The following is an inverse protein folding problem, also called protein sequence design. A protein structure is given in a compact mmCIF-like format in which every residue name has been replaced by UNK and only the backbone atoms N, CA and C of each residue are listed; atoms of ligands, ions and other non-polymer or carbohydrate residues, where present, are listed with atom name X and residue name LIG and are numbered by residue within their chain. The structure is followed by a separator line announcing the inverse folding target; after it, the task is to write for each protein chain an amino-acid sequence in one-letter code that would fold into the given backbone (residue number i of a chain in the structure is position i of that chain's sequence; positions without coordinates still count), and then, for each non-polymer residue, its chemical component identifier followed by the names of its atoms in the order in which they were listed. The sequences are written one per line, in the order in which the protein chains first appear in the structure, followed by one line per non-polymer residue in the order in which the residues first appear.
data_IF_602237213292
#
_entry.id   IF_602237213292
#
_cell.length_a   1.000
_cell.length_b   1.000
_cell.length_c   1.000
_cell.angle_alpha   90.00
_cell.angle_beta   90.00
_cell.angle_gamma   90.00
#
_symmetry.space_group_name_H-M   'P 1'
#
loop_
_entity.id
_entity.type
_entity.pdbx_description
1 polymer ?
#
# COMPACT_ATOMS: atom_id res chain seq x y z
N UNK A 1 -37.88 -4.74 8.52
CA UNK A 1 -37.28 -5.45 7.23
C UNK A 1 -35.44 -5.57 7.38
N UNK A 2 -35.06 -7.03 7.94
CA UNK A 2 -33.64 -7.06 7.85
C UNK A 2 -32.95 -7.33 6.61
N UNK A 3 -31.60 -7.03 6.40
CA UNK A 3 -30.45 -7.03 5.82
C UNK A 3 -30.83 -8.03 4.72
N UNK A 4 -30.93 -9.23 5.25
CA UNK A 4 -30.64 -10.59 4.14
C UNK A 4 -32.43 -10.25 3.75
N UNK A 5 -33.22 -10.13 3.99
CA UNK A 5 -34.26 -10.22 3.30
C UNK A 5 -34.59 -9.34 2.18
N UNK A 6 -33.35 -8.43 2.98
CA UNK A 6 -33.67 -6.84 1.53
C UNK A 6 -32.54 -7.12 0.63
N UNK A 7 -31.63 -7.92 0.86
CA UNK A 7 -30.54 -8.04 -0.15
C UNK A 7 -31.25 -9.65 -1.02
N UNK A 8 -31.88 -10.75 -0.28
CA UNK A 8 -32.82 -11.35 -1.27
C UNK A 8 -33.55 -11.08 -2.61
N UNK A 9 -34.50 -9.89 -1.63
CA UNK A 9 -35.33 -8.87 -2.90
C UNK A 9 -34.39 -8.71 -3.75
N UNK A 10 -33.49 -8.01 -4.05
CA UNK A 10 -32.45 -7.12 -4.72
C UNK A 10 -32.12 -8.05 -5.47
N UNK A 11 -31.42 -9.14 -5.11
CA UNK A 11 -31.10 -10.51 -6.20
C UNK A 11 -32.07 -11.54 -6.80
N UNK A 12 -33.03 -11.13 -6.70
CA UNK A 12 -34.35 -11.95 -7.30
C UNK A 12 -34.91 -10.65 -8.38
N UNK A 13 -34.67 -9.26 -8.06
CA UNK A 13 -34.56 -8.31 -9.66
C UNK A 13 -33.53 -8.95 -10.26
N UNK A 14 -31.93 -8.52 -9.82
CA UNK A 14 -30.97 -8.89 -10.36
C UNK A 14 -31.28 -10.32 -11.55
N UNK A 15 -31.90 -10.94 -11.01
CA UNK A 15 -32.15 -12.63 -11.81
C UNK A 15 -33.48 -12.31 -13.03
N UNK A 16 -33.87 -11.10 -12.85
CA UNK A 16 -35.19 -10.69 -13.72
C UNK A 16 -36.79 -10.83 -13.38
N UNK A 17 -36.63 -11.24 -12.30
CA UNK A 17 -37.97 -10.96 -11.59
C UNK A 17 -39.04 -9.53 -11.42
N UNK A 18 -39.93 -9.55 -11.71
CA UNK A 18 -40.63 -8.47 -12.11
C UNK A 18 -40.72 -7.36 -10.84
N UNK A 19 -40.89 -6.32 -10.76
CA UNK A 19 -40.64 -5.84 -9.85
C UNK A 19 -41.85 -5.28 -9.03
N UNK A 20 -42.85 -5.34 -10.03
CA UNK A 20 -44.55 -5.14 -9.01
C UNK A 20 -44.66 -6.95 -8.53
N UNK A 21 -43.87 -7.62 -8.94
CA UNK A 21 -44.52 -9.02 -8.50
C UNK A 21 -43.67 -9.02 -6.62
N UNK A 22 -42.30 -8.56 -6.75
CA UNK A 22 -41.12 -9.02 -5.73
C UNK A 22 -42.10 -7.61 -4.96
N UNK A 23 -42.79 -6.71 -5.02
CA UNK A 23 -43.09 -5.46 -4.16
C UNK A 23 -44.23 -6.09 -3.47
N UNK A 24 -45.01 -6.55 -4.38
CA UNK A 24 -46.91 -7.15 -3.48
C UNK A 24 -46.15 -8.18 -2.27
N UNK A 25 -45.71 -9.80 -2.85
CA UNK A 25 -44.54 -10.40 -1.86
C UNK A 25 -44.72 -10.09 -0.78
N UNK A 26 -43.94 -8.90 -0.92
CA UNK A 26 -42.25 -8.13 0.30
C UNK A 26 -43.83 -7.36 0.98
N UNK A 27 -44.85 -7.01 0.32
CA UNK A 27 -45.75 -6.10 1.13
C UNK A 27 -44.73 -4.43 0.90
N UNK A 28 -43.86 -3.99 0.47
CA UNK A 28 -43.33 -2.60 0.15
C UNK A 28 -44.20 -1.76 -1.04
N UNK A 29 -43.31 -1.12 -1.37
CA UNK A 29 -44.01 -0.15 -2.78
C UNK A 29 -42.89 -0.51 -3.43
N UNK A 30 -43.06 -0.30 -4.93
CA UNK A 30 -41.72 -0.56 -6.07
C UNK A 30 -40.99 0.39 -5.80
N UNK A 31 -41.44 1.55 -5.27
CA UNK A 31 -40.42 2.98 -5.51
C UNK A 31 -39.29 2.55 -3.93
N UNK A 32 -39.82 1.96 -3.10
CA UNK A 32 -39.42 1.01 -2.07
C UNK A 32 -38.16 0.62 -2.74
N UNK A 33 -38.82 -0.46 -3.31
CA UNK A 33 -37.90 -1.80 -3.72
C UNK A 33 -36.80 -1.03 -5.21
N UNK A 34 -37.32 -0.38 -5.56
CA UNK A 34 -35.96 0.49 -6.92
C UNK A 34 -34.88 0.55 -5.52
N UNK A 35 -35.47 1.70 -5.00
CA UNK A 35 -34.52 2.00 -3.90
C UNK A 35 -33.28 1.53 -3.39
N UNK A 36 -33.56 0.20 -3.10
CA UNK A 36 -32.74 -0.71 -2.66
C UNK A 36 -32.35 -1.36 -3.40
N UNK A 37 -32.47 -1.41 -5.02
CA UNK A 37 -31.72 -1.89 -5.94
C UNK A 37 -30.30 -0.94 -6.42
N UNK A 38 -30.97 0.43 -6.54
CA UNK A 38 -30.15 1.51 -6.82
C UNK A 38 -28.72 2.15 -5.84
N UNK A 39 -29.30 1.99 -4.43
CA UNK A 39 -28.44 1.70 -3.17
C UNK A 39 -27.57 0.91 -3.39
N UNK A 40 -27.44 -0.62 -4.30
CA UNK A 40 -27.03 -1.53 -3.93
C UNK A 40 -26.06 -1.68 -5.19
N UNK A 41 -26.49 -0.81 -6.55
CA UNK A 41 -25.79 -0.75 -7.26
C UNK A 41 -24.65 -0.02 -7.21
N UNK A 42 -24.94 1.24 -6.49
CA UNK A 42 -23.89 2.30 -6.48
C UNK A 42 -23.32 1.83 -5.44
N UNK A 43 -23.62 1.35 -3.90
CA UNK A 43 -22.56 0.74 -3.10
C UNK A 43 -21.53 -0.46 -3.65
N UNK A 44 -21.80 -1.29 -4.95
CA UNK A 44 -21.13 -2.24 -5.51
C UNK A 44 -20.49 -1.46 -6.51
N UNK A 45 -20.70 -0.17 -7.08
CA UNK A 45 -19.83 0.33 -7.74
C UNK A 45 -18.68 1.05 -6.70
N UNK A 46 -18.82 1.47 -5.67
CA UNK A 46 -17.68 2.26 -5.10
C UNK A 46 -17.10 1.11 -4.35
N UNK A 47 -17.56 -0.09 -3.96
CA UNK A 47 -16.77 -1.27 -3.43
C UNK A 47 -15.82 -1.66 -4.88
N UNK A 48 -16.07 -1.78 -6.01
CA UNK A 48 -15.19 -1.89 -6.81
C UNK A 48 -14.05 -0.45 -7.17
N UNK A 49 -14.25 0.74 -7.33
CA UNK A 49 -13.41 1.56 -7.52
C UNK A 49 -12.89 1.43 -6.68
N UNK A 50 -12.94 1.15 -5.32
CA UNK A 50 -11.96 1.43 -4.08
C UNK A 50 -11.16 0.66 -3.82
N UNK A 51 -11.48 -0.71 -4.42
CA UNK A 51 -10.62 -1.99 -4.25
C UNK A 51 -9.45 -1.63 -5.38
N UNK A 52 -9.62 -1.07 -6.35
CA UNK A 52 -8.91 -0.62 -7.91
C UNK A 52 -8.02 0.44 -6.97
N UNK A 53 -8.16 1.27 -6.68
CA UNK A 53 -7.45 2.76 -5.70
C UNK A 53 -6.52 2.19 -4.60
N UNK A 54 -7.14 1.31 -4.21
CA UNK A 54 -6.46 0.53 -2.69
C UNK A 54 -5.05 -0.37 -3.48
N UNK A 55 -5.79 -1.26 -3.92
CA UNK A 55 -4.07 -2.31 -4.59
C UNK A 55 -2.90 -1.29 -5.30
N UNK A 56 -3.02 -0.32 -6.07
CA UNK A 56 -2.63 0.29 -6.54
C UNK A 56 -1.62 1.26 -5.60
N UNK A 57 -2.37 2.09 -4.49
CA UNK A 57 -1.87 2.72 -3.68
C UNK A 57 -1.21 1.79 -2.34
N UNK A 58 -1.08 0.69 -2.40
CA UNK A 58 -0.03 0.18 -1.74
C UNK A 58 0.96 -0.52 -2.18
N UNK A 59 0.32 -0.54 -3.59
CA UNK A 59 1.80 -0.80 -4.33
C UNK A 59 2.65 0.09 -4.22
N UNK A 60 2.19 0.94 -4.42
CA UNK A 60 2.70 2.81 -4.67
C UNK A 60 3.92 2.78 -3.27
N UNK A 61 3.46 2.69 -1.97
CA UNK A 61 3.36 3.04 -1.00
C UNK A 61 4.46 2.26 -0.53
N UNK A 62 4.61 0.71 -1.23
CA UNK A 62 5.55 -0.10 -0.94
C UNK A 62 7.14 -0.33 -1.99
N UNK A 63 6.53 0.59 -2.89
CA UNK A 63 8.17 1.26 -3.98
C UNK A 63 8.45 2.10 -3.31
N UNK A 64 7.53 2.85 -2.56
CA UNK A 64 8.27 4.10 -2.41
C UNK A 64 9.45 4.25 -0.76
N UNK A 65 8.94 3.02 0.15
CA UNK A 65 9.18 2.39 0.83
C UNK A 65 10.99 1.91 0.88
N UNK A 66 10.62 1.01 -0.28
CA UNK A 66 12.14 0.34 -1.00
C UNK A 66 13.17 0.92 -1.42
N UNK A 67 12.58 2.63 -1.87
CA UNK A 67 13.32 3.67 -2.92
C UNK A 67 13.85 4.17 -1.77
N UNK A 68 13.44 4.54 -0.88
CA UNK A 68 13.85 5.11 0.57
C UNK A 68 14.98 4.18 1.14
N UNK A 69 14.32 3.04 1.37
CA UNK A 69 15.76 2.01 1.94
C UNK A 69 16.83 2.10 1.33
N UNK A 70 16.89 1.99 -0.31
CA UNK A 70 17.99 1.92 -0.81
C UNK A 70 18.96 3.16 -1.24
N UNK A 71 17.89 4.18 -1.06
CA UNK A 71 18.45 6.01 -1.31
C UNK A 71 19.51 5.89 0.45
N UNK A 72 18.49 5.73 1.55
CA UNK A 72 19.27 5.45 2.90
C UNK A 72 20.82 4.83 3.07
N UNK A 73 20.66 3.64 2.48
CA UNK A 73 21.48 2.38 2.70
C UNK A 73 22.63 2.83 1.60
N UNK A 74 22.27 3.59 0.21
CA UNK A 74 23.78 4.35 -0.53
C UNK A 74 24.26 5.31 0.04
N UNK A 75 23.67 6.36 0.57
CA UNK A 75 24.07 7.27 1.31
C UNK A 75 25.37 7.30 2.01
N UNK A 76 24.86 6.13 3.29
CA UNK A 76 25.19 5.34 4.00
C UNK A 76 26.86 4.77 3.69
N UNK A 77 26.43 3.84 2.80
CA UNK A 77 27.78 3.16 2.02
C UNK A 77 28.64 4.34 1.56
N UNK A 78 28.32 5.68 0.90
CA UNK A 78 29.41 6.55 0.71
C UNK A 78 29.93 7.41 1.64
N UNK A 79 29.19 7.88 2.79
CA UNK A 79 29.79 8.21 3.88
C UNK A 79 31.03 7.12 4.60
N UNK A 80 30.85 6.09 4.24
CA UNK A 80 31.75 5.02 5.04
C UNK A 80 32.78 5.32 3.43
N UNK A 81 32.64 5.10 2.65
CA UNK A 81 33.55 5.37 1.61
C UNK A 81 34.70 6.41 1.52
N UNK A 82 33.86 7.44 1.80
CA UNK A 82 34.69 9.17 2.13
C UNK A 82 35.68 9.34 3.38
N UNK A 83 35.21 8.34 4.49
CA UNK A 83 36.10 8.30 5.89
C UNK A 83 37.18 7.28 5.26
N UNK A 84 36.79 5.99 4.73
CA UNK A 84 37.80 4.85 4.72
C UNK A 84 38.85 6.09 3.65
N UNK A 85 39.02 6.86 2.31
CA UNK A 85 39.44 7.56 1.55
C UNK A 85 40.34 8.74 2.93
N UNK A 86 39.46 9.78 3.38
CA UNK A 86 40.27 10.37 4.06
C UNK A 86 41.84 9.75 5.23
N UNK A 87 41.20 8.56 5.75
CA UNK A 87 42.29 7.70 6.81
C UNK A 87 42.82 7.35 5.61
N UNK A 88 42.89 6.67 4.03
CA UNK A 88 44.07 6.54 3.71
C UNK A 88 45.24 8.04 3.27
N UNK A 89 44.00 8.82 3.12
CA UNK A 89 45.28 9.91 2.92
C UNK A 89 45.91 10.12 3.68
N UNK A 90 45.36 10.26 5.27
CA UNK A 90 46.22 10.75 6.00
C UNK A 90 47.26 10.01 6.59
N UNK A 91 47.23 8.28 6.13
CA UNK A 91 48.31 7.55 6.29
C UNK A 91 49.42 7.22 5.16
N UNK A 92 49.35 7.97 4.08
CA UNK A 92 50.15 7.90 3.03
C UNK A 92 51.35 9.51 3.48
N UNK A 93 50.40 10.94 3.62
CA UNK A 93 50.83 11.42 4.50
C UNK A 93 52.34 11.03 5.69
N UNK A 94 51.87 10.45 6.52
CA UNK A 94 52.63 10.40 7.60
C UNK A 94 53.90 9.38 7.08
N UNK A 95 53.47 7.99 5.98
CA UNK A 95 54.73 7.23 5.14
C UNK A 95 55.29 8.10 4.67
N UNK A 96 54.90 8.70 3.80
CA UNK A 96 55.88 10.57 3.20
C UNK A 96 56.65 10.72 3.62
N UNK A 97 56.40 11.41 5.14
CA UNK A 97 57.00 12.07 5.69
C UNK A 97 58.20 11.53 6.79
N UNK A 98 58.57 9.69 6.12
CA UNK A 98 59.07 9.23 6.84
C UNK A 98 59.47 8.84 8.48
N UNK A 99 57.85 8.41 9.00
CA UNK A 99 57.92 8.30 9.98
C UNK A 99 57.33 7.05 10.08
N UNK A 100 57.76 6.32 11.09
CA UNK A 100 56.60 4.93 11.04
C UNK A 100 55.40 4.71 11.64
N UNK A 101 54.49 4.47 11.48
CA UNK A 101 53.02 3.72 11.67
C UNK A 101 53.25 3.16 13.35
N UNK A 102 52.32 4.11 14.10
CA UNK A 102 52.55 3.18 15.38
C UNK A 102 51.83 1.65 15.22
N UNK A 103 52.58 0.37 15.13
CA UNK A 103 51.84 -0.98 15.11
C UNK A 103 50.88 -0.72 16.19
N UNK A 104 49.75 -1.19 15.98
CA UNK A 104 48.44 -1.60 16.57
C UNK A 104 48.54 -2.66 17.71
N UNK A 105 49.01 -2.85 18.91
CA UNK A 105 49.39 -3.49 19.76
C UNK A 105 48.08 -4.32 19.25
N UNK A 106 47.67 -5.62 18.86
CA UNK A 106 46.75 -6.10 19.70
C UNK A 106 46.66 -6.62 21.10
N UNK A 107 45.78 -6.76 21.94
CA UNK A 107 45.70 -7.16 22.85
C UNK A 107 44.68 -8.43 23.20
N UNK A 108 45.02 -9.10 23.77
CA UNK A 108 44.00 -10.09 23.70
C UNK A 108 42.69 -10.22 24.65
#
# INVERSE_FOLDING_TARGET
MSRQRKRDAVLRLIRGEDLETVSRELGVTAATLSGWRDAFLSGGEANLATRATDGEALESARLKAKLGEMGSHRTGAMGARLLERELLEAKIEVLEGGRPLARRRWRP
#
